data_IF_318637513678
#
_entry.id   IF_318637513678
#
_cell.length_a   1.000
_cell.length_b   1.000
_cell.length_c   1.000
_cell.angle_alpha   90.00
_cell.angle_beta   90.00
_cell.angle_gamma   90.00
#
_symmetry.space_group_name_H-M   'P 1'
#
loop_
_entity.id
_entity.type
_entity.pdbx_description
1 polymer ?
#
# COMPACT_ATOMS: atom_id res chain seq x y z
N UNK A 1 -26.57 11.33 14.74
CA UNK A 1 -25.73 12.75 15.11
C UNK A 1 -25.56 13.50 13.96
N UNK A 2 -26.36 14.67 14.10
CA UNK A 2 -26.59 15.56 13.52
C UNK A 2 -25.34 16.43 13.15
N UNK A 3 -24.48 16.60 12.35
CA UNK A 3 -22.87 17.46 12.02
C UNK A 3 -23.66 18.85 11.99
N UNK A 4 -22.95 19.68 13.14
CA UNK A 4 -23.25 21.05 13.15
C UNK A 4 -22.16 21.82 12.41
N UNK A 5 -21.10 21.37 11.94
CA UNK A 5 -19.97 22.37 11.56
C UNK A 5 -19.73 21.26 10.52
N UNK A 6 -18.40 21.98 9.06
CA UNK A 6 -18.49 21.63 8.28
C UNK A 6 -16.57 21.50 8.97
N UNK A 7 -16.26 19.89 8.24
CA UNK A 7 -14.89 19.55 8.55
C UNK A 7 -13.94 20.39 7.72
N UNK A 8 -12.59 21.00 8.12
CA UNK A 8 -11.79 22.31 7.38
C UNK A 8 -10.45 21.39 7.72
N UNK A 9 -10.41 20.33 8.37
CA UNK A 9 -9.30 20.09 8.41
C UNK A 9 -8.28 19.17 7.48
N UNK A 10 -6.89 19.71 7.70
CA UNK A 10 -6.01 19.13 6.77
C UNK A 10 -4.77 18.44 7.64
N UNK A 11 -4.22 17.42 7.56
CA UNK A 11 -3.35 16.54 8.50
C UNK A 11 -2.11 16.42 7.87
N UNK A 12 -0.66 17.68 8.55
CA UNK A 12 0.43 16.60 8.72
C UNK A 12 1.39 16.31 9.43
N UNK A 13 1.65 14.69 8.94
CA UNK A 13 2.47 14.45 10.41
C UNK A 13 3.48 14.22 9.69
N UNK A 14 4.82 14.26 10.70
CA UNK A 14 6.35 13.83 10.10
C UNK A 14 6.69 12.46 11.09
N UNK A 15 7.26 11.43 10.98
CA UNK A 15 7.87 10.37 11.21
C UNK A 15 9.52 9.74 11.10
N UNK A 16 9.68 9.40 12.29
CA UNK A 16 11.00 8.57 11.81
C UNK A 16 10.87 6.95 11.43
N UNK A 17 9.91 7.10 11.71
CA UNK A 17 9.41 5.40 11.38
C UNK A 17 9.35 4.79 10.20
N UNK A 18 9.80 3.39 10.03
CA UNK A 18 9.87 2.68 7.97
C UNK A 18 8.49 2.53 7.59
N UNK A 19 7.22 2.33 8.80
CA UNK A 19 5.99 1.92 8.49
C UNK A 19 4.55 2.86 9.11
N UNK A 20 5.40 4.15 9.14
CA UNK A 20 4.06 5.41 10.02
C UNK A 20 2.29 5.05 9.67
N UNK A 21 2.37 4.46 8.91
CA UNK A 21 0.78 4.42 8.43
C UNK A 21 0.75 3.43 7.58
N UNK A 22 -0.35 2.66 7.71
CA UNK A 22 -0.85 1.59 6.58
C UNK A 22 -1.80 2.07 5.28
N UNK A 23 -1.31 1.81 4.32
CA UNK A 23 -1.47 2.26 3.16
C UNK A 23 -2.39 1.01 2.24
N UNK A 24 -3.34 1.43 1.51
CA UNK A 24 -4.05 0.57 0.59
C UNK A 24 -3.55 0.61 -0.96
N UNK A 25 -3.35 -0.20 -1.93
CA UNK A 25 -2.55 0.25 -3.21
C UNK A 25 -3.47 1.55 -4.05
N UNK A 26 -4.90 1.67 -3.32
CA UNK A 26 -6.06 2.40 -3.94
C UNK A 26 -6.18 3.41 -3.53
N UNK A 27 -4.98 3.81 -2.21
CA UNK A 27 -4.97 5.17 -1.34
C UNK A 27 -5.17 6.20 -2.38
N UNK A 28 -6.08 7.31 -1.95
CA UNK A 28 -6.68 8.48 -2.63
C UNK A 28 -6.12 9.83 -1.53
N UNK A 29 -5.56 9.52 -0.29
CA UNK A 29 -5.88 10.57 0.51
C UNK A 29 -4.16 10.82 0.88
N UNK A 30 -3.47 10.05 0.96
CA UNK A 30 -2.26 10.33 1.39
C UNK A 30 -0.98 10.99 0.53
N UNK A 31 -0.38 12.12 0.15
CA UNK A 31 1.06 12.25 -0.58
C UNK A 31 2.06 11.78 0.44
N UNK A 32 2.76 10.99 0.16
CA UNK A 32 4.20 10.37 0.87
C UNK A 32 5.26 10.87 0.47
N UNK A 33 6.37 11.42 1.20
CA UNK A 33 7.32 12.27 0.67
C UNK A 33 8.48 11.88 2.01
N UNK A 34 9.39 10.89 0.98
CA UNK A 34 10.53 11.25 1.78
C UNK A 34 11.97 11.42 2.11
N UNK A 35 12.32 12.14 2.83
CA UNK A 35 12.90 13.33 2.90
C UNK A 35 14.52 12.41 2.93
N UNK A 36 15.19 12.22 2.27
CA UNK A 36 16.99 12.16 2.38
C UNK A 36 17.59 12.63 3.81
N UNK A 37 18.36 11.62 4.20
CA UNK A 37 18.82 11.41 5.52
C UNK A 37 20.35 12.14 5.30
N UNK A 38 20.28 13.30 4.34
CA UNK A 38 22.12 13.75 3.60
C UNK A 38 22.36 14.30 5.05
N UNK A 39 21.89 14.78 6.32
CA UNK A 39 22.59 15.56 7.20
C UNK A 39 22.60 14.57 8.33
N UNK A 40 22.23 12.97 8.34
CA UNK A 40 22.10 12.47 9.61
C UNK A 40 23.41 10.93 8.66
N UNK A 41 23.70 11.03 7.73
CA UNK A 41 24.26 9.78 7.48
C UNK A 41 25.31 9.96 7.01
N UNK A 42 25.55 10.75 6.12
CA UNK A 42 26.96 11.23 5.89
C UNK A 42 28.02 11.88 6.32
N UNK A 43 29.00 11.12 6.27
CA UNK A 43 30.03 11.34 6.86
C UNK A 43 30.73 13.05 6.86
N UNK A 44 30.36 13.11 5.87
CA UNK A 44 30.85 14.91 5.64
C UNK A 44 29.55 15.83 6.40
N UNK A 45 28.39 15.62 6.43
CA UNK A 45 27.41 16.13 7.52
C UNK A 45 26.53 16.01 8.71
N UNK A 46 28.03 14.93 8.95
CA UNK A 46 27.34 14.44 10.79
C UNK A 46 27.21 15.68 11.79
N UNK A 47 26.73 15.38 12.06
CA UNK A 47 26.03 16.43 13.18
C UNK A 47 26.35 18.55 12.67
N UNK A 48 26.01 18.39 11.36
CA UNK A 48 25.36 20.01 10.51
C UNK A 48 25.11 20.66 11.77
N UNK A 49 25.56 21.20 12.69
CA UNK A 49 24.96 21.54 14.18
C UNK A 49 24.80 23.36 13.62
N UNK A 50 25.81 23.90 12.70
CA UNK A 50 26.13 24.73 12.20
C UNK A 50 25.17 25.26 10.97
N UNK A 51 24.49 24.36 10.26
CA UNK A 51 23.37 24.96 9.61
C UNK A 51 22.33 25.02 9.83
N UNK A 52 22.10 24.32 10.93
CA UNK A 52 20.61 23.75 11.14
C UNK A 52 20.39 24.87 12.41
N UNK A 53 21.38 25.14 12.80
CA UNK A 53 21.83 26.83 13.46
C UNK A 53 21.59 28.18 12.92
N UNK A 54 22.19 28.23 12.00
CA UNK A 54 21.99 29.38 11.01
C UNK A 54 20.31 29.20 10.14
N UNK A 55 19.87 28.05 9.81
CA UNK A 55 18.62 27.55 9.57
C UNK A 55 17.84 28.16 10.64
N UNK A 56 17.99 27.77 11.90
CA UNK A 56 17.02 28.33 12.84
C UNK A 56 16.42 29.37 13.22
N UNK A 57 17.74 30.22 12.95
CA UNK A 57 18.06 31.59 13.25
C UNK A 57 17.26 32.50 12.03
N UNK A 58 17.32 31.78 10.90
CA UNK A 58 16.41 32.16 9.59
C UNK A 58 15.15 33.15 9.18
N UNK A 59 14.62 32.20 10.42
CA UNK A 59 12.94 32.28 10.49
C UNK A 59 12.97 33.47 11.05
N UNK A 60 13.13 34.56 10.92
CA UNK A 60 12.82 36.09 11.17
C UNK A 60 11.27 36.35 10.72
N UNK A 61 10.88 37.60 11.42
CA UNK A 61 9.86 38.33 10.92
C UNK A 61 9.61 38.14 9.13
N UNK A 62 10.80 38.86 8.96
CA UNK A 62 10.23 39.08 7.26
C UNK A 62 10.72 37.60 6.40
N UNK A 63 10.94 36.46 7.25
CA UNK A 63 10.96 35.31 5.96
C UNK A 63 9.62 34.82 6.33
N UNK A 64 9.06 35.06 7.41
CA UNK A 64 7.50 34.70 7.43
C UNK A 64 6.42 35.46 6.45
N UNK A 65 6.86 36.82 6.74
CA UNK A 65 6.00 37.93 5.45
C UNK A 65 6.56 37.46 4.38
N UNK A 66 7.96 37.27 4.19
CA UNK A 66 7.80 36.58 2.27
C UNK A 66 7.43 35.32 2.30
N UNK A 67 7.31 34.46 3.03
CA UNK A 67 6.57 33.07 2.81
C UNK A 67 5.05 32.96 2.77
N UNK A 68 4.42 33.72 3.61
CA UNK A 68 2.80 34.28 3.11
C UNK A 68 2.93 34.50 1.52
N UNK A 69 3.53 36.05 1.80
CA UNK A 69 2.98 36.52 0.20
C UNK A 69 3.27 35.39 -0.68
N UNK A 70 4.75 34.71 -0.68
CA UNK A 70 4.46 33.33 -1.72
C UNK A 70 3.20 32.83 -1.60
N UNK A 71 2.44 32.37 -0.61
CA UNK A 71 1.39 31.18 -0.79
C UNK A 71 0.71 31.83 -0.98
N UNK A 72 0.07 33.57 -0.54
CA UNK A 72 -0.82 34.40 -0.90
C UNK A 72 -1.10 34.62 -2.78
N UNK A 73 0.20 34.46 -3.18
CA UNK A 73 0.36 35.34 -4.76
C UNK A 73 0.54 34.17 -5.50
N UNK A 74 0.42 32.43 -5.08
CA UNK A 74 0.14 31.39 -5.96
C UNK A 74 -1.03 31.18 -6.66
N UNK A 75 -0.76 31.42 -8.08
CA UNK A 75 -1.93 30.77 -8.76
C UNK A 75 -1.95 29.32 -8.51
N UNK A 76 -3.54 28.58 -7.65
CA UNK A 76 -3.48 27.68 -7.58
C UNK A 76 -4.88 27.03 -8.22
N UNK A 77 -4.94 27.85 -9.31
CA UNK A 77 -6.78 27.44 -10.03
C UNK A 77 -6.91 26.34 -10.87
N UNK A 78 -5.54 25.39 -11.17
CA UNK A 78 -5.52 23.96 -11.89
C UNK A 78 -5.13 23.37 -10.43
N UNK A 79 -4.90 23.73 -9.52
CA UNK A 79 -4.74 22.47 -8.33
C UNK A 79 -5.69 21.57 -7.91
N UNK A 80 -5.50 20.50 -8.26
CA UNK A 80 -6.95 19.78 -7.93
C UNK A 80 -6.10 18.61 -6.56
N UNK A 81 -6.52 18.66 -5.43
CA UNK A 81 -6.53 17.87 -3.94
C UNK A 81 -6.54 16.16 -4.47
N UNK A 82 -7.32 16.07 -5.46
CA UNK A 82 -7.58 14.64 -5.47
C UNK A 82 -6.72 14.13 -6.18
N UNK A 83 -6.06 14.64 -7.12
CA UNK A 83 -4.94 14.45 -8.01
C UNK A 83 -3.27 14.05 -7.03
N UNK A 84 -3.39 12.90 -6.44
CA UNK A 84 -2.29 12.56 -5.42
C UNK A 84 -1.72 11.77 -6.43
N UNK A 85 -0.31 11.95 -6.21
CA UNK A 85 1.09 11.44 -7.30
C UNK A 85 1.41 10.08 -6.21
N UNK A 86 1.75 9.39 -7.37
CA UNK A 86 2.29 8.12 -6.88
C UNK A 86 3.57 8.03 -6.77
N UNK A 87 4.55 8.71 -5.47
CA UNK A 87 5.72 8.81 -5.52
C UNK A 87 6.43 7.44 -5.03
N UNK A 88 7.30 7.24 -5.11
CA UNK A 88 8.36 5.69 -4.83
C UNK A 88 8.04 5.73 -3.09
N UNK A 89 8.28 6.48 -2.77
CA UNK A 89 8.18 6.18 -1.44
C UNK A 89 6.42 6.24 -0.52
N UNK A 90 5.27 6.54 -1.85
CA UNK A 90 4.32 5.87 -1.13
C UNK A 90 4.02 4.87 -1.64
N UNK A 91 5.09 4.31 -2.81
CA UNK A 91 4.89 3.12 -3.53
C UNK A 91 5.40 1.78 -1.98
N UNK A 92 6.41 2.15 -1.95
CA UNK A 92 7.29 1.59 -1.36
C UNK A 92 6.16 1.20 0.69
N UNK A 93 5.94 2.43 0.65
CA UNK A 93 4.78 2.16 1.95
C UNK A 93 3.68 1.50 1.75
N UNK A 94 2.97 1.15 0.40
CA UNK A 94 1.64 0.22 -0.02
C UNK A 94 2.46 -1.30 0.06
N UNK A 95 3.59 -1.18 -0.42
CA UNK A 95 4.37 -2.47 -0.38
C UNK A 95 4.26 -3.02 0.91
N UNK A 96 4.69 -2.46 2.25
CA UNK A 96 5.34 -2.64 3.71
C UNK A 96 3.61 -2.77 4.37
N UNK A 97 3.18 -2.75 3.70
CA UNK A 97 1.07 -2.25 4.30
C UNK A 97 0.60 -3.64 3.92
N UNK A 98 1.18 -4.76 2.86
CA UNK A 98 0.58 -5.65 2.38
C UNK A 98 0.24 -6.50 3.53
N UNK A 99 -0.83 -7.38 3.36
CA UNK A 99 -1.49 -8.77 4.82
C UNK A 99 -0.74 -9.70 4.24
N UNK A 100 -0.51 -10.47 5.49
CA UNK A 100 0.21 -11.86 4.60
C UNK A 100 -0.95 -12.97 3.95
N UNK A 101 -2.05 -12.28 3.82
CA UNK A 101 -2.89 -12.50 3.00
C UNK A 101 -2.48 -12.66 0.95
N UNK A 102 -2.46 -10.83 1.34
CA UNK A 102 -1.75 -10.68 -0.01
C UNK A 102 -0.40 -11.21 -0.27
N UNK A 103 0.32 -11.56 0.51
CA UNK A 103 1.59 -12.05 0.12
C UNK A 103 0.92 -13.71 -0.55
N UNK A 104 -0.03 -14.58 -0.31
CA UNK A 104 -0.39 -15.60 -0.43
C UNK A 104 -1.12 -15.69 -1.53
N UNK A 105 -2.00 -14.41 -2.16
CA UNK A 105 -2.90 -14.20 -2.70
C UNK A 105 -1.95 -13.64 -4.44
N UNK A 106 -0.92 -12.80 -4.09
CA UNK A 106 0.40 -12.38 -5.23
C UNK A 106 1.02 -13.45 -5.66
N UNK A 107 1.32 -14.28 -4.73
CA UNK A 107 2.03 -15.97 -4.58
C UNK A 107 1.80 -16.81 -5.83
N UNK A 108 0.28 -17.06 -5.87
CA UNK A 108 -0.39 -17.50 -6.80
C UNK A 108 -1.55 -17.08 -7.25
N UNK A 109 -1.58 -15.61 -7.62
CA UNK A 109 -2.55 -14.96 -7.91
C UNK A 109 -3.50 -15.89 -9.42
N UNK A 110 -2.51 -16.60 -10.48
CA UNK A 110 -2.97 -17.33 -11.55
C UNK A 110 -3.97 -18.15 -11.40
N UNK A 111 -3.86 -19.14 -10.27
CA UNK A 111 -4.13 -20.32 -9.40
C UNK A 111 -5.15 -19.82 -8.67
N UNK A 112 -5.63 -18.48 -8.27
CA UNK A 112 -6.49 -17.66 -7.35
C UNK A 112 -8.06 -17.29 -8.70
N UNK A 113 -7.27 -16.97 -9.59
CA UNK A 113 -7.66 -16.55 -10.74
C UNK A 113 -9.11 -17.44 -11.54
N UNK A 114 -7.93 -18.64 -11.58
CA UNK A 114 -8.58 -19.50 -12.11
C UNK A 114 -9.25 -20.59 -11.66
N UNK A 115 -9.30 -20.71 -10.03
CA UNK A 115 -10.19 -21.36 -8.79
C UNK A 115 -9.00 -22.33 -8.35
N UNK A 116 -8.82 -22.35 -7.38
CA UNK A 116 -7.78 -22.94 -6.25
C UNK A 116 -8.75 -23.98 -5.36
N UNK A 117 -8.02 -25.12 -5.16
CA UNK A 117 -8.94 -26.08 -3.81
C UNK A 117 -8.72 -25.53 -2.82
N UNK A 118 -9.55 -25.08 -1.60
CA UNK A 118 -9.96 -24.54 -0.51
C UNK A 118 -8.57 -25.70 0.00
N UNK A 119 -8.50 -27.16 0.55
CA UNK A 119 -7.79 -27.93 0.61
C UNK A 119 -6.02 -27.60 0.41
N UNK A 120 -6.13 -27.07 -0.76
CA UNK A 120 -4.70 -26.44 -0.98
C UNK A 120 -4.21 -25.57 -0.32
N UNK A 121 -5.47 -24.24 -0.20
CA UNK A 121 -4.96 -22.72 -0.37
C UNK A 121 -5.00 -23.03 1.88
N UNK A 122 -5.13 -23.87 2.21
CA UNK A 122 -5.34 -23.77 4.08
C UNK A 122 -4.42 -24.42 4.24
N UNK A 123 -3.69 -24.55 3.39
CA UNK A 123 -1.62 -25.57 3.51
C UNK A 123 -1.10 -23.84 3.50
N UNK A 124 -1.38 -23.36 3.14
CA UNK A 124 -0.59 -22.08 2.85
C UNK A 124 -0.77 -21.09 3.93
N UNK A 125 -1.63 -21.45 4.74
CA UNK A 125 -2.12 -20.68 6.26
C UNK A 125 -0.94 -20.16 6.93
N UNK A 126 -0.45 -18.84 7.18
CA UNK A 126 0.63 -18.37 8.40
C UNK A 126 0.22 -19.42 9.67
N UNK A 127 1.31 -19.54 9.78
CA UNK A 127 1.42 -20.33 11.15
C UNK A 127 0.81 -20.08 12.26
N UNK A 128 1.02 -19.09 12.91
CA UNK A 128 0.60 -17.85 13.63
C UNK A 128 -1.52 -17.59 13.75
N UNK A 129 -1.92 -18.01 12.51
CA UNK A 129 -3.06 -17.93 12.68
C UNK A 129 -3.74 -18.86 12.76
N UNK A 130 -5.13 -18.63 13.13
CA UNK A 130 -6.24 -19.89 13.09
C UNK A 130 -7.03 -19.87 11.96
N UNK A 131 -6.62 -21.13 11.48
CA UNK A 131 -7.98 -21.18 10.33
C UNK A 131 -8.88 -20.38 10.12
N UNK A 132 -10.17 -20.31 11.00
CA UNK A 132 -11.02 -19.58 11.02
C UNK A 132 -10.90 -18.05 10.80
N UNK A 133 -9.65 -17.69 11.18
CA UNK A 133 -9.18 -15.92 11.01
C UNK A 133 -8.91 -15.86 9.44
N UNK A 134 -8.11 -16.75 9.13
CA UNK A 134 -7.32 -17.15 7.42
C UNK A 134 -8.58 -17.19 6.73
N UNK A 135 -9.30 -17.98 6.41
CA UNK A 135 -10.91 -17.93 6.19
C UNK A 135 -11.37 -16.95 5.60
N UNK A 136 -11.81 -16.32 7.09
CA UNK A 136 -12.40 -14.87 6.60
C UNK A 136 -12.08 -13.61 6.29
N UNK A 137 -10.56 -13.59 6.43
CA UNK A 137 -9.44 -13.27 5.85
C UNK A 137 -9.66 -13.25 4.45
N UNK A 138 -10.25 -14.09 3.42
CA UNK A 138 -10.36 -14.74 2.08
C UNK A 138 -12.01 -14.10 1.83
N UNK A 139 -12.69 -14.51 2.80
CA UNK A 139 -14.45 -14.48 2.01
C UNK A 139 -14.77 -13.20 1.62
N UNK A 140 -13.53 -11.87 1.75
CA UNK A 140 -14.42 -10.73 1.21
C UNK A 140 -13.74 -10.44 0.03
N UNK A 141 -12.41 -11.34 -0.53
CA UNK A 141 -11.84 -11.37 -1.91
C UNK A 141 -11.65 -12.20 -2.90
N UNK A 142 -12.57 -13.22 -1.91
CA UNK A 142 -12.98 -14.65 -3.12
C UNK A 142 -14.55 -15.32 -2.96
N UNK A 143 -15.22 -15.70 -3.98
CA UNK A 143 -16.20 -16.44 -4.29
C UNK A 143 -15.45 -18.62 -3.62
N UNK A 144 -16.89 -18.81 -3.15
CA UNK A 144 -16.68 -20.10 -2.74
C UNK A 144 -17.39 -21.11 -3.64
N UNK A 145 -17.29 -21.23 -4.81
CA UNK A 145 -17.82 -22.00 -5.88
C UNK A 145 -17.72 -23.63 -5.95
N UNK A 146 -18.57 -24.83 -6.01
CA UNK A 146 -18.46 -26.30 -5.87
C UNK A 146 -18.67 -26.34 -7.27
N UNK A 147 -17.59 -26.50 -7.95
CA UNK A 147 -17.36 -27.12 -9.76
C UNK A 147 -17.27 -28.69 -9.41
N UNK A 148 -17.55 -29.34 -10.54
CA UNK A 148 -16.89 -30.61 -10.31
C UNK A 148 -15.18 -30.52 -11.39
N UNK A 149 -14.42 -30.72 -10.66
CA UNK A 149 -13.14 -31.29 -11.48
C UNK A 149 -13.05 -32.42 -10.84
N UNK A 150 -12.35 -33.33 -12.58
CA UNK A 150 -12.19 -34.53 -12.64
C UNK A 150 -12.99 -35.29 -12.11
N UNK A 151 -14.60 -35.50 -12.21
CA UNK A 151 -15.63 -36.04 -11.80
C UNK A 151 -16.47 -35.98 -10.25
N UNK A 152 -15.60 -35.07 -9.70
CA UNK A 152 -15.09 -34.80 -7.91
C UNK A 152 -15.74 -33.56 -7.48
N UNK A 153 -16.51 -33.25 -6.78
CA UNK A 153 -17.18 -32.00 -6.43
C UNK A 153 -16.01 -31.32 -5.39
N UNK A 154 -15.42 -30.44 -5.78
CA UNK A 154 -14.63 -29.81 -5.19
C UNK A 154 -14.65 -28.34 -4.86
N UNK A 155 -14.75 -27.87 -3.32
CA UNK A 155 -15.11 -26.51 -3.28
C UNK A 155 -13.34 -25.65 -3.46
N UNK A 156 -13.61 -24.57 -4.62
CA UNK A 156 -12.41 -23.90 -4.84
C UNK A 156 -12.80 -22.19 -4.22
N UNK A 157 -11.64 -21.59 -4.27
CA UNK A 157 -11.41 -19.98 -3.86
C UNK A 157 -11.25 -19.53 -5.08
N UNK A 158 -11.80 -18.32 -5.49
CA UNK A 158 -11.84 -17.74 -7.11
C UNK A 158 -12.22 -16.16 -6.50
N UNK A 159 -11.08 -15.51 -6.90
CA UNK A 159 -11.05 -14.13 -6.72
C UNK A 159 -12.34 -13.29 -7.57
N UNK A 160 -12.59 -12.54 -6.58
CA UNK A 160 -13.75 -11.53 -7.29
C UNK A 160 -13.11 -10.29 -8.64
N UNK A 161 -13.94 -10.25 -9.46
CA UNK A 161 -13.75 -9.41 -10.57
C UNK A 161 -12.77 -8.02 -9.86
N UNK A 162 -13.74 -7.05 -8.56
CA UNK A 162 -12.92 -6.27 -8.18
C UNK A 162 -11.30 -6.64 -7.72
N UNK A 163 -11.50 -7.66 -7.06
CA UNK A 163 -9.93 -7.87 -6.45
C UNK A 163 -8.92 -8.62 -7.46
N UNK A 164 -8.97 -9.23 -8.59
CA UNK A 164 -8.75 -8.82 -10.06
C UNK A 164 -8.09 -8.18 -10.34
N UNK A 165 -9.19 -6.91 -10.84
CA UNK A 165 -8.54 -5.25 -10.80
C UNK A 165 -7.38 -4.71 -9.76
N UNK A 166 -7.66 -5.13 -8.91
CA UNK A 166 -6.75 -4.44 -7.51
C UNK A 166 -5.39 -4.99 -7.78
N UNK A 167 -5.09 -6.88 -7.59
CA UNK A 167 -3.84 -7.00 -7.87
C UNK A 167 -3.27 -6.84 -8.99
N UNK A 168 -3.83 -7.21 -10.00
CA UNK A 168 -3.34 -6.41 -11.41
C UNK A 168 -2.37 -5.32 -11.56
N UNK A 169 -3.09 -4.38 -10.79
CA UNK A 169 -2.52 -3.18 -10.83
C UNK A 169 -1.82 -3.06 -9.19
N UNK A 170 -1.40 -3.61 -8.86
CA UNK A 170 -0.31 -4.01 -7.17
C UNK A 170 0.88 -5.12 -7.59
N UNK A 171 0.49 -6.13 -8.62
CA UNK A 171 1.91 -6.61 -8.74
C UNK A 171 2.92 -6.07 -9.64
N UNK A 172 4.22 -6.58 -9.56
CA UNK A 172 5.39 -5.82 -10.13
C UNK A 172 5.63 -7.29 -11.10
N UNK A 173 6.43 -7.00 -12.55
CA UNK A 173 6.59 -8.11 -13.22
C UNK A 173 7.49 -9.34 -12.35
N UNK A 174 8.15 -8.96 -11.66
CA UNK A 174 8.53 -10.28 -11.00
C UNK A 174 7.85 -11.39 -10.31
N UNK A 175 6.74 -10.57 -9.66
CA UNK A 175 5.36 -11.30 -9.02
C UNK A 175 4.59 -11.92 -9.92
N UNK A 176 4.59 -11.22 -11.01
CA UNK A 176 3.93 -12.06 -12.51
C UNK A 176 4.40 -12.78 -12.73
N UNK A 177 5.52 -13.21 -12.92
CA UNK A 177 6.58 -14.03 -13.31
C UNK A 177 6.02 -15.53 -12.86
N UNK A 178 6.72 -15.28 -10.93
CA UNK A 178 6.35 -16.36 -9.98
C UNK A 178 5.12 -16.76 -9.67
N UNK A 179 4.00 -16.06 -10.20
CA UNK A 179 3.04 -16.46 -10.39
C UNK A 179 2.03 -17.50 -11.30
N UNK A 180 2.74 -17.40 -12.62
CA UNK A 180 2.54 -17.81 -13.35
C UNK A 180 3.34 -19.51 -13.65
N UNK A 181 4.93 -19.17 -12.86
CA UNK A 181 6.01 -20.25 -12.82
C UNK A 181 4.43 -21.26 -11.84
N UNK A 182 4.22 -21.12 -10.59
CA UNK A 182 3.39 -21.95 -9.59
C UNK A 182 2.37 -22.04 -10.29
N UNK A 183 1.90 -21.42 -11.11
CA UNK A 183 0.38 -22.05 -11.84
C UNK A 183 0.53 -23.29 -12.91
N UNK A 184 1.86 -23.35 -13.75
CA UNK A 184 2.35 -24.11 -14.23
C UNK A 184 3.10 -25.79 -13.62
N UNK A 185 3.64 -25.41 -12.30
CA UNK A 185 3.88 -26.21 -11.86
C UNK A 185 2.40 -26.80 -11.20
N UNK A 186 1.36 -26.23 -10.46
CA UNK A 186 -0.04 -27.18 -10.35
C UNK A 186 -0.48 -27.38 -11.24
N UNK A 187 -0.41 -27.10 -12.40
CA UNK A 187 -1.08 -27.77 -13.91
C UNK A 187 -1.12 -29.52 -14.19
N UNK A 188 0.60 -29.69 -14.09
CA UNK A 188 1.12 -30.63 -13.65
C UNK A 188 1.02 -31.99 -12.76
N UNK A 189 0.19 -31.15 -11.64
CA UNK A 189 0.15 -32.32 -10.80
C UNK A 189 -1.48 -32.29 -11.30
#
# INVERSE_FOLDING_TARGET
PRRTAENVMNIIYVSNADSPVQLDTDDRRHLVCACKTVHQVTEEHKEDIEYFTQLSQSYTQEFYENLMTFFLERDISQFNPTLIPMTEAKKQLINVSRTPIDDIIIEHYEQFKQGIPVALVNQYKPQNWKLTTFKNALEHKCSTPRPYINKIRTRIYVLNEDQQSYYDKMMNEEEIELSNANYQKYKKT
#
